data_IF_999431198177
#
_entry.id   IF_999431198177
#
_cell.length_a   1.000
_cell.length_b   1.000
_cell.length_c   1.000
_cell.angle_alpha   90.00
_cell.angle_beta   90.00
_cell.angle_gamma   90.00
#
_symmetry.space_group_name_H-M   'P 1'
#
loop_
_entity.id
_entity.type
_entity.pdbx_description
1 polymer ?
#
# COMPACT_ATOMS: atom_id res chain seq x y z
N UNK A 1 1.35 -11.76 13.15
CA UNK A 1 0.35 -12.00 12.29
C UNK A 1 -0.03 -10.46 10.88
N UNK A 2 0.11 -10.74 9.79
CA UNK A 2 -0.51 -9.57 9.42
C UNK A 2 -2.27 -9.49 9.30
N UNK A 3 -2.24 -8.06 9.28
CA UNK A 3 -3.82 -7.86 9.12
C UNK A 3 -4.87 -7.91 8.00
N UNK A 4 -5.59 -9.38 7.58
CA UNK A 4 -5.95 -9.60 7.01
C UNK A 4 -7.61 -9.08 6.74
N UNK A 5 -8.26 -8.71 5.45
CA UNK A 5 -9.76 -8.43 5.28
C UNK A 5 -10.68 -9.26 5.99
N UNK A 6 -11.22 -8.38 6.64
CA UNK A 6 -12.66 -8.77 7.09
C UNK A 6 -13.95 -9.38 6.56
N UNK A 7 -13.77 -8.66 4.82
CA UNK A 7 -14.36 -9.10 3.94
C UNK A 7 -13.90 -10.46 2.96
N UNK A 8 -12.72 -11.41 3.34
CA UNK A 8 -11.80 -11.94 2.80
C UNK A 8 -13.42 -13.33 2.39
N UNK A 9 -13.50 -14.12 1.13
CA UNK A 9 -14.20 -14.70 1.04
C UNK A 9 -15.90 -14.39 0.96
N UNK A 10 -15.97 -13.07 0.98
CA UNK A 10 -17.63 -12.60 0.66
C UNK A 10 -17.44 -12.19 -1.31
N UNK A 11 -18.81 -12.44 -1.36
CA UNK A 11 -18.55 -11.92 -2.99
C UNK A 11 -18.62 -10.64 -3.17
N UNK A 12 -17.81 -10.26 -4.43
CA UNK A 12 -17.84 -8.88 -5.08
C UNK A 12 -18.63 -8.67 -6.37
N UNK A 13 -18.71 -7.62 -6.45
CA UNK A 13 -20.07 -6.73 -7.43
C UNK A 13 -19.24 -5.29 -7.93
N UNK A 14 -19.82 -5.03 -9.20
CA UNK A 14 -20.25 -3.64 -9.77
C UNK A 14 -19.07 -3.08 -10.07
N UNK A 15 -18.05 -3.83 -9.98
CA UNK A 15 -16.60 -2.44 -9.83
C UNK A 15 -15.48 -3.29 -10.83
N UNK A 16 -15.85 -4.06 -11.22
CA UNK A 16 -14.84 -4.56 -12.60
C UNK A 16 -13.63 -3.71 -13.26
N UNK A 17 -14.57 -2.94 -13.53
CA UNK A 17 -14.00 -1.64 -14.48
C UNK A 17 -13.07 -0.96 -13.20
N UNK A 18 -12.64 -0.94 -12.03
CA UNK A 18 -11.56 -0.55 -11.34
C UNK A 18 -10.91 -1.61 -11.01
N UNK A 19 -11.13 -2.98 -11.18
CA UNK A 19 -10.09 -4.22 -11.11
C UNK A 19 -9.38 -3.81 -12.35
N UNK A 20 -9.92 -3.69 -13.71
CA UNK A 20 -9.35 -3.31 -15.04
C UNK A 20 -8.22 -2.14 -14.98
N UNK A 21 -8.67 -0.79 -14.05
CA UNK A 21 -7.87 0.25 -13.80
C UNK A 21 -6.71 0.34 -12.97
N UNK A 22 -6.81 -0.81 -12.91
CA UNK A 22 -5.27 -1.29 -11.48
C UNK A 22 -4.80 -1.86 -11.79
N UNK A 23 -5.19 -2.88 -13.08
CA UNK A 23 -4.12 -3.72 -14.15
C UNK A 23 -3.69 -2.94 -15.04
N UNK A 24 -4.20 -2.19 -15.59
CA UNK A 24 -4.22 -1.21 -16.43
C UNK A 24 -2.59 -0.18 -16.05
N UNK A 25 -2.44 -0.01 -14.52
CA UNK A 25 -1.92 1.18 -13.93
C UNK A 25 -0.41 0.03 -13.57
N UNK A 26 -0.26 -1.55 -13.10
CA UNK A 26 0.10 -2.39 -13.26
C UNK A 26 1.08 -2.62 -14.77
N UNK A 27 0.68 -2.66 -15.37
CA UNK A 27 0.91 -2.87 -16.77
C UNK A 27 1.53 -1.63 -17.47
N UNK A 28 1.11 -0.34 -17.55
CA UNK A 28 1.82 0.73 -18.05
C UNK A 28 2.74 1.10 -17.16
N UNK A 29 3.32 0.12 -16.16
CA UNK A 29 4.80 0.92 -15.20
C UNK A 29 6.10 0.06 -15.94
N UNK A 30 6.01 0.35 -17.18
CA UNK A 30 7.07 -0.55 -18.14
C UNK A 30 7.83 0.96 -18.77
N UNK A 31 7.16 2.14 -18.45
CA UNK A 31 7.69 3.48 -19.16
C UNK A 31 8.35 4.74 -18.36
N UNK A 32 9.06 5.45 -19.08
CA UNK A 32 9.89 6.35 -17.98
C UNK A 32 9.11 7.53 -17.03
N UNK A 33 8.02 7.76 -16.93
CA UNK A 33 7.39 8.75 -16.19
C UNK A 33 5.89 7.85 -15.42
N UNK A 34 6.21 7.31 -14.29
CA UNK A 34 5.25 6.52 -12.93
C UNK A 34 4.76 7.07 -11.66
N UNK A 35 3.99 7.17 -11.23
CA UNK A 35 3.24 7.27 -10.28
C UNK A 35 3.74 6.78 -9.32
N UNK A 36 4.39 6.13 -8.23
CA UNK A 36 4.64 5.19 -7.72
C UNK A 36 3.93 4.38 -6.78
N UNK A 37 2.67 4.92 -7.12
CA UNK A 37 1.45 4.05 -6.47
C UNK A 37 0.08 4.51 -7.26
N UNK A 38 -0.59 3.76 -6.62
CA UNK A 38 -2.20 4.07 -6.94
C UNK A 38 -3.08 4.66 -5.66
N UNK A 39 -3.84 5.69 -5.54
CA UNK A 39 -4.60 5.77 -4.44
C UNK A 39 -6.39 5.97 -4.43
N UNK A 40 -6.94 4.74 -4.52
CA UNK A 40 -7.93 4.24 -3.97
C UNK A 40 -8.93 4.87 -3.30
N UNK A 41 -10.12 6.53 -3.15
CA UNK A 41 -10.69 7.16 -2.76
C UNK A 41 -12.11 6.94 -3.08
N UNK A 42 -12.39 7.50 -1.88
CA UNK A 42 -14.13 7.51 -2.18
C UNK A 42 -14.69 7.21 -0.31
N UNK A 43 -15.82 7.69 -0.68
CA UNK A 43 -16.84 7.89 0.66
C UNK A 43 -16.84 6.50 1.48
N UNK A 44 -17.54 7.27 2.68
CA UNK A 44 -17.89 5.74 3.70
C UNK A 44 -18.34 4.88 2.64
N UNK A 45 -18.55 3.52 3.05
CA UNK A 45 -19.48 2.75 2.39
C UNK A 45 -19.54 2.01 0.49
N UNK A 46 -18.34 2.90 -0.11
CA UNK A 46 -18.26 3.02 -1.47
C UNK A 46 -17.34 1.89 -1.74
N UNK A 47 -17.00 0.71 -0.85
CA UNK A 47 -16.72 -0.55 -1.29
C UNK A 47 -15.13 -0.43 -1.30
N UNK A 48 -14.31 0.51 -0.74
CA UNK A 48 -12.99 0.66 -1.08
C UNK A 48 -11.84 -0.88 -0.28
N UNK A 49 -12.50 -1.29 0.33
CA UNK A 49 -12.11 -2.17 1.76
C UNK A 49 -12.27 -3.23 0.73
N UNK A 50 -13.66 -3.99 0.80
CA UNK A 50 -14.17 -4.85 -0.70
C UNK A 50 -13.63 -4.96 -2.04
N UNK A 51 -12.87 -3.70 -2.78
CA UNK A 51 -12.26 -3.87 -3.90
C UNK A 51 -10.61 -3.84 -3.39
N UNK A 52 -9.79 -3.78 -2.44
CA UNK A 52 -8.66 -4.35 -1.88
C UNK A 52 -8.85 -5.45 -1.25
N UNK A 53 -10.16 -6.22 -1.09
CA UNK A 53 -9.65 -7.55 -0.81
C UNK A 53 -9.82 -8.35 -1.98
N UNK A 54 -10.40 -8.14 -2.82
CA UNK A 54 -10.60 -8.68 -4.33
C UNK A 54 -9.57 -8.49 -5.14
N UNK A 55 -8.98 -7.07 -4.58
CA UNK A 55 -7.41 -7.66 -5.62
C UNK A 55 -6.38 -8.62 -4.90
N UNK A 56 -6.56 -8.88 -3.87
CA UNK A 56 -5.57 -9.54 -3.26
C UNK A 56 -6.29 -11.40 -3.20
N UNK A 57 -7.39 -11.28 -2.84
CA UNK A 57 -7.88 -12.53 -2.65
C UNK A 57 -9.18 -12.70 -3.51
N UNK A 58 -9.27 -12.59 -4.70
CA UNK A 58 -10.50 -12.47 -5.54
C UNK A 58 -11.68 -13.87 -5.47
N UNK A 59 -12.90 -13.81 -5.80
CA UNK A 59 -14.03 -14.29 -5.31
C UNK A 59 -14.54 -14.31 -6.56
N UNK A 60 -14.32 -12.88 -7.30
CA UNK A 60 -15.19 -12.99 -8.74
C UNK A 60 -14.93 -13.58 -10.04
N UNK A 61 -15.37 -13.78 -10.78
CA UNK A 61 -15.12 -13.85 -12.07
C UNK A 61 -13.65 -12.78 -13.08
N UNK A 62 -14.41 -11.97 -12.38
CA UNK A 62 -13.61 -10.69 -13.16
C UNK A 62 -12.12 -10.43 -12.48
N UNK A 63 -12.35 -10.97 -10.92
CA UNK A 63 -10.96 -10.54 -9.73
C UNK A 63 -10.22 -11.57 -10.32
N UNK A 64 -10.46 -12.78 -10.83
CA UNK A 64 -9.90 -13.70 -10.97
C UNK A 64 -9.29 -13.57 -12.36
N UNK A 65 -10.10 -12.95 -13.16
CA UNK A 65 -9.47 -12.86 -14.72
C UNK A 65 -8.57 -11.39 -14.69
N UNK A 66 -8.95 -10.52 -13.71
CA UNK A 66 -7.67 -9.14 -14.19
C UNK A 66 -6.28 -9.46 -13.39
N UNK A 67 -6.48 -11.26 -12.72
CA UNK A 67 -4.66 -11.25 -12.15
C UNK A 67 -3.91 -10.71 -11.71
N UNK A 68 -4.67 -9.57 -10.40
CA UNK A 68 -3.60 -9.01 -9.64
C UNK A 68 -3.43 -9.78 -8.84
N UNK A 69 -3.86 -10.52 -7.88
CA UNK A 69 -3.88 -11.31 -7.00
C UNK A 69 -1.71 -11.70 -7.08
N UNK A 70 -1.68 -12.33 -8.25
CA UNK A 70 -0.32 -13.09 -8.63
C UNK A 70 0.59 -11.96 -8.65
N UNK A 71 0.35 -11.17 -8.61
CA UNK A 71 1.29 -9.69 -8.64
C UNK A 71 1.33 -8.79 -7.22
N UNK A 72 0.84 -9.73 -6.46
CA UNK A 72 0.57 -8.83 -5.09
C UNK A 72 1.38 -9.35 -4.05
N UNK A 73 2.69 -8.83 -3.80
CA UNK A 73 3.17 -8.93 -2.76
C UNK A 73 3.19 -9.12 -1.23
N UNK A 74 2.35 -8.81 -0.76
CA UNK A 74 1.56 -7.89 0.41
C UNK A 74 0.55 -7.46 0.58
N UNK A 75 -0.21 -7.82 1.57
CA UNK A 75 -1.29 -6.41 1.55
C UNK A 75 -1.59 -6.27 3.46
N UNK A 76 -1.76 -5.32 3.61
CA UNK A 76 -2.41 -4.98 4.88
C UNK A 76 -3.25 -4.12 5.41
N UNK A 77 -4.40 -4.41 6.35
CA UNK A 77 -5.75 -3.62 6.19
C UNK A 77 -5.75 -3.21 7.90
N UNK A 78 -5.73 -1.59 7.28
CA UNK A 78 -5.81 -1.07 9.31
C UNK A 78 -7.59 -1.25 9.49
N UNK A 79 -7.72 -1.84 10.47
CA UNK A 79 -9.20 -1.82 10.89
C UNK A 79 -9.40 -1.24 11.90
N UNK A 80 -10.44 -0.36 11.87
CA UNK A 80 -10.93 0.17 13.34
C UNK A 80 -10.95 -0.26 14.62
N UNK A 81 -11.43 -1.56 14.58
CA UNK A 81 -11.68 -2.69 15.85
C UNK A 81 -10.87 -3.50 16.43
N UNK A 82 -9.44 -3.38 15.68
CA UNK A 82 -7.93 -3.97 15.83
C UNK A 82 -7.24 -3.01 15.79
N UNK A 83 -6.95 -2.30 16.95
CA UNK A 83 -6.02 -1.45 17.10
C UNK A 83 -4.30 -1.62 17.13
N UNK A 84 -4.27 -2.95 17.57
CA UNK A 84 -2.90 -3.59 16.43
C UNK A 84 -2.84 -3.05 15.16
N UNK A 85 -3.55 -3.13 14.47
CA UNK A 85 -3.12 -2.99 12.71
C UNK A 85 -3.00 -1.81 12.30
N UNK A 86 -3.01 -0.95 13.39
CA UNK A 86 -2.41 0.60 12.93
C UNK A 86 -1.05 0.77 13.66
N UNK A 87 -0.72 0.02 14.29
CA UNK A 87 0.29 0.42 15.08
C UNK A 87 2.20 0.22 14.41
N UNK A 88 2.57 1.27 14.16
CA UNK A 88 3.81 0.98 12.81
C UNK A 88 4.80 -0.28 12.74
N UNK A 89 5.24 -0.10 14.00
CA UNK A 89 6.20 -1.82 14.18
C UNK A 89 5.59 -2.88 13.98
N UNK A 90 4.34 -2.90 13.89
CA UNK A 90 3.69 -4.33 13.43
C UNK A 90 3.58 -4.34 12.35
N UNK A 91 3.11 -3.44 11.39
CA UNK A 91 2.90 -3.00 9.92
C UNK A 91 3.89 -3.77 9.26
N UNK A 92 5.16 -2.70 9.91
CA UNK A 92 6.45 -3.04 9.06
C UNK A 92 7.44 -4.68 9.17
N UNK A 93 6.67 -5.42 10.28
CA UNK A 93 7.41 -6.64 10.78
C UNK A 93 6.18 -7.76 9.88
N UNK A 94 5.11 -7.51 9.77
CA UNK A 94 3.93 -8.05 9.35
C UNK A 94 4.13 -7.59 7.60
N UNK A 95 4.85 -6.70 6.98
CA UNK A 95 4.90 -6.30 5.85
C UNK A 95 6.35 -7.60 5.69
N UNK A 96 6.93 -6.84 6.54
CA UNK A 96 8.45 -8.27 5.87
C UNK A 96 8.15 -9.42 5.80
N UNK A 97 7.38 -9.90 7.19
CA UNK A 97 7.22 -11.75 6.97
C UNK A 97 6.61 -12.21 5.86
N UNK A 98 5.30 -11.36 5.29
CA UNK A 98 4.95 -11.14 4.04
C UNK A 98 5.85 -11.50 2.72
N UNK A 99 6.44 -10.21 2.30
CA UNK A 99 7.67 -10.67 1.36
C UNK A 99 8.77 -11.73 1.75
N UNK A 100 8.62 -12.09 2.75
CA UNK A 100 9.92 -13.17 3.18
C UNK A 100 9.52 -14.29 2.83
N UNK A 101 8.17 -14.73 2.71
CA UNK A 101 7.39 -15.97 2.65
C UNK A 101 6.88 -15.64 1.00
N UNK A 102 7.06 -14.27 0.33
CA UNK A 102 6.60 -14.40 -1.45
C UNK A 102 6.95 -15.40 -2.13
N UNK A 103 6.13 -16.27 -2.78
CA UNK A 103 7.10 -16.66 -3.91
C UNK A 103 7.48 -15.57 -5.32
N UNK A 104 7.00 -14.44 -5.05
CA UNK A 104 7.12 -13.72 -5.94
C UNK A 104 8.99 -13.08 -6.33
N UNK A 105 9.12 -12.66 -4.89
CA UNK A 105 10.53 -12.21 -4.81
C UNK A 105 11.56 -13.67 -4.50
N UNK A 106 12.72 -12.70 -5.30
CA UNK A 106 14.03 -14.11 -5.37
C UNK A 106 14.07 -14.66 -3.64
N UNK A 107 14.64 -15.62 -3.64
CA UNK A 107 15.16 -16.16 -2.58
C UNK A 107 16.57 -15.09 -1.57
N UNK A 108 17.02 -14.40 -2.77
CA UNK A 108 17.84 -13.28 -2.30
C UNK A 108 17.25 -12.15 -1.07
N UNK A 109 15.91 -12.47 -1.07
CA UNK A 109 15.31 -11.33 -0.18
C UNK A 109 15.47 -12.09 1.09
N UNK A 110 15.30 -13.44 1.67
CA UNK A 110 15.27 -13.75 2.24
C UNK A 110 16.71 -14.35 3.04
N UNK A 111 17.82 -13.94 2.08
CA UNK A 111 19.28 -14.38 2.48
C UNK A 111 19.62 -12.99 2.87
N UNK A 112 19.24 -11.75 2.39
CA UNK A 112 19.37 -10.74 3.06
C UNK A 112 18.82 -10.81 4.53
N UNK A 113 17.78 -10.60 4.56
CA UNK A 113 16.84 -10.77 5.76
C UNK A 113 17.63 -11.41 6.79
N UNK A 114 18.53 -12.91 6.89
CA UNK A 114 18.93 -13.09 7.52
C UNK A 114 20.86 -12.99 7.54
N UNK A 115 20.96 -11.66 7.10
CA UNK A 115 22.18 -10.85 7.78
C UNK A 115 22.35 -10.43 8.77
N UNK A 116 22.90 -10.72 9.70
CA UNK A 116 23.30 -9.97 11.16
C UNK A 116 22.90 -8.65 11.35
N UNK A 117 23.35 -8.03 9.87
CA UNK A 117 23.05 -6.19 10.07
C UNK A 117 21.48 -6.00 10.07
N UNK A 118 20.71 -6.84 9.31
CA UNK A 118 19.06 -7.35 9.00
C UNK A 118 18.41 -7.87 10.50
N UNK A 119 18.55 -8.69 10.54
CA UNK A 119 18.51 -9.40 11.65
C UNK A 119 18.16 -8.98 12.96
N UNK A 120 19.13 -8.25 13.13
CA UNK A 120 18.80 -7.39 14.68
C UNK A 120 18.09 -6.19 14.68
N UNK A 121 17.54 -5.50 13.62
CA UNK A 121 16.43 -4.73 13.52
C UNK A 121 15.24 -4.86 13.34
N UNK A 122 15.33 -6.12 12.84
CA UNK A 122 14.07 -6.87 13.11
C UNK A 122 13.02 -7.37 14.05
N UNK A 123 14.08 -7.34 15.06
CA UNK A 123 13.47 -8.14 16.60
C UNK A 123 12.43 -6.66 16.88
N UNK A 124 11.52 -7.36 17.97
CA UNK A 124 10.42 -6.07 17.60
C UNK A 124 10.95 -4.92 18.95
N UNK A 125 11.51 -5.36 19.55
CA UNK A 125 12.22 -3.94 20.77
C UNK A 125 12.90 -2.71 19.59
N UNK A 126 13.66 -3.53 18.73
CA UNK A 126 14.41 -2.61 18.13
C UNK A 126 13.40 -1.47 16.97
N UNK A 127 12.73 -2.69 16.34
CA UNK A 127 11.62 -2.34 15.47
C UNK A 127 11.07 -1.30 16.12
N UNK A 128 10.42 -1.26 17.43
CA UNK A 128 9.28 -0.38 18.24
C UNK A 128 10.28 0.78 18.68
N UNK A 129 11.36 0.72 18.64
CA UNK A 129 12.64 1.96 18.90
C UNK A 129 13.09 2.96 17.73
N UNK A 130 13.13 1.93 16.43
CA UNK A 130 12.87 2.91 15.48
C UNK A 130 12.33 2.37 14.51
N UNK A 131 11.34 2.54 14.03
CA UNK A 131 10.85 1.85 12.69
C UNK A 131 10.92 2.27 11.47
N UNK A 132 11.51 3.62 11.27
CA UNK A 132 12.00 4.38 10.09
C UNK A 132 12.97 3.32 9.59
N UNK A 133 14.15 3.09 10.24
CA UNK A 133 15.05 2.00 10.15
C UNK A 133 15.09 0.84 9.51
N UNK A 134 14.41 0.03 10.92
CA UNK A 134 13.71 -0.78 10.60
C UNK A 134 13.15 -1.29 9.04
N UNK A 135 12.04 -0.34 8.46
CA UNK A 135 11.63 0.12 7.32
C UNK A 135 12.89 0.19 6.38
N UNK A 136 14.02 1.43 6.45
CA UNK A 136 14.61 1.14 5.73
C UNK A 136 15.84 0.01 5.46
N UNK A 137 16.08 -0.41 6.44
CA UNK A 137 17.22 -1.57 6.61
C UNK A 137 16.54 -2.86 5.45
N UNK A 138 15.26 -3.30 6.10
CA UNK A 138 14.54 -4.49 6.05
C UNK A 138 13.48 -4.75 5.01
N UNK A 139 12.91 -3.07 3.94
CA UNK A 139 12.06 -3.68 2.98
C UNK A 139 12.85 -2.71 1.83
N UNK A 140 13.28 -1.48 2.47
CA UNK A 140 13.85 -0.82 1.21
C UNK A 140 14.81 -1.13 0.57
N UNK A 141 16.15 -1.01 1.39
CA UNK A 141 17.33 -1.25 0.93
C UNK A 141 17.31 -2.86 0.41
N UNK A 142 16.82 -3.78 0.93
CA UNK A 142 16.74 -5.06 0.11
C UNK A 142 15.73 -5.03 -0.89
N UNK A 143 15.03 -4.49 -1.09
CA UNK A 143 13.99 -4.64 -2.94
C UNK A 143 14.39 -3.69 -3.33
N UNK A 144 15.75 -2.77 -3.51
CA UNK A 144 16.22 -2.37 -4.22
C UNK A 144 17.66 -2.76 -5.01
N UNK A 145 18.32 -4.02 -3.95
CA UNK A 145 19.24 -4.50 -4.11
C UNK A 145 19.04 -5.70 -5.06
N UNK A 146 17.44 -5.95 -4.90
CA UNK A 146 17.21 -7.25 -5.93
C UNK A 146 16.79 -6.79 -7.26
N UNK A 147 17.37 -8.11 -7.76
CA UNK A 147 17.24 -7.99 -9.66
C UNK A 147 15.37 -7.30 -10.04
N UNK A 148 15.06 -6.75 -10.24
CA UNK A 148 14.04 -6.75 -11.09
C UNK A 148 13.22 -7.76 -11.04
N UNK A 149 11.68 -8.02 -10.69
CA UNK A 149 10.91 -9.06 -11.14
C UNK A 149 10.61 -8.91 -12.84
N UNK A 150 10.09 -10.00 -13.27
CA UNK A 150 9.60 -10.37 -14.49
C UNK A 150 8.45 -9.58 -14.86
N UNK A 151 7.84 -8.53 -13.74
CA UNK A 151 6.50 -7.86 -14.45
C UNK A 151 6.35 -6.98 -13.07
N UNK A 152 5.76 -6.37 -12.41
CA UNK A 152 5.67 -5.50 -11.97
C UNK A 152 5.14 -6.05 -10.72
N UNK A 153 5.26 -5.76 -9.64
CA UNK A 153 4.64 -6.88 -8.44
C UNK A 153 3.86 -5.15 -7.66
N UNK A 154 2.82 -5.95 -6.31
CA UNK A 154 2.06 -4.65 -5.61
C UNK A 154 2.17 -4.73 -4.43
N UNK A 155 1.99 -3.85 -3.20
CA UNK A 155 1.58 -3.94 -1.85
C UNK A 155 0.45 -3.28 -1.65
N UNK A 156 -0.38 -3.89 -0.96
CA UNK A 156 -1.83 -3.09 -0.82
C UNK A 156 -2.00 -2.81 0.70
N UNK A 157 -2.35 -1.59 0.90
CA UNK A 157 -2.42 -0.68 1.85
C UNK A 157 -3.87 -0.51 2.26
N UNK A 158 -4.87 -1.17 2.72
CA UNK A 158 -6.12 -0.45 3.09
C UNK A 158 -6.25 0.15 4.07
N UNK A 159 -7.26 1.34 3.99
CA UNK A 159 -7.59 2.45 5.04
C UNK A 159 -6.91 3.14 5.90
N UNK A 160 -6.06 3.67 5.00
CA UNK A 160 -4.42 4.34 5.64
C UNK A 160 -5.19 5.47 6.51
N UNK A 161 -6.45 6.11 6.42
CA UNK A 161 -7.06 7.38 7.23
C UNK A 161 -7.45 6.59 8.82
N UNK A 162 -7.50 5.21 8.78
CA UNK A 162 -7.31 4.80 10.20
C UNK A 162 -6.74 4.92 11.35
N UNK A 163 -6.61 6.29 11.88
CA UNK A 163 -5.90 6.54 13.10
C UNK A 163 -6.75 6.02 14.51
N UNK A 164 -5.49 5.76 15.49
CA UNK A 164 -6.30 5.15 16.50
C UNK A 164 -6.06 5.96 17.48
N UNK A 165 -6.85 7.15 18.03
CA UNK A 165 -6.19 8.18 18.75
C UNK A 165 -6.61 9.55 19.03
N UNK A 166 -7.05 10.39 19.93
CA UNK A 166 -7.47 11.51 19.38
C UNK A 166 -6.09 12.48 19.08
N UNK A 167 -5.71 12.82 18.18
CA UNK A 167 -4.92 13.31 17.31
C UNK A 167 -4.16 14.71 18.51
N UNK A 168 -2.96 14.01 19.15
CA UNK A 168 -2.39 13.78 20.42
C UNK A 168 -1.16 13.52 19.71
N UNK A 169 -0.20 15.26 19.60
CA UNK A 169 0.94 15.22 19.64
C UNK A 169 1.86 14.78 20.43
N UNK A 170 2.41 13.75 20.81
CA UNK A 170 2.95 13.04 21.87
C UNK A 170 4.07 12.38 21.54
N UNK A 171 5.03 11.75 20.96
CA UNK A 171 5.51 10.92 20.84
C UNK A 171 6.44 9.81 20.38
N UNK A 172 7.12 10.83 18.96
CA UNK A 172 8.10 9.90 18.36
C UNK A 172 7.85 9.07 16.83
N UNK A 173 6.73 8.34 17.21
CA UNK A 173 6.45 7.48 15.84
C UNK A 173 5.16 7.64 15.04
N UNK A 174 5.89 8.20 13.87
CA UNK A 174 4.65 8.05 13.01
C UNK A 174 4.09 7.25 12.55
N UNK A 175 2.95 7.82 11.65
CA UNK A 175 1.80 6.98 11.29
C UNK A 175 2.19 6.03 10.01
N UNK A 176 1.55 5.17 9.52
CA UNK A 176 2.29 4.33 8.53
C UNK A 176 1.76 4.92 7.62
N UNK A 177 0.80 6.18 7.23
CA UNK A 177 0.50 6.89 5.97
C UNK A 177 1.95 7.80 6.31
N UNK A 178 2.27 8.30 6.98
CA UNK A 178 4.02 9.38 7.10
C UNK A 178 4.96 8.58 6.53
N UNK A 179 5.49 7.23 7.12
CA UNK A 179 6.34 6.33 6.63
C UNK A 179 6.09 6.23 5.35
N UNK A 180 5.00 5.82 4.47
CA UNK A 180 4.81 5.50 3.06
C UNK A 180 4.85 6.31 2.33
N UNK A 181 4.30 7.57 3.30
CA UNK A 181 4.50 9.21 1.83
C UNK A 181 5.71 9.71 2.39
N UNK A 182 6.56 9.54 3.56
CA UNK A 182 7.97 9.62 3.37
C UNK A 182 8.61 8.94 2.51
N UNK A 183 8.70 7.52 2.38
CA UNK A 183 9.60 6.97 1.10
C UNK A 183 8.91 6.26 0.00
N UNK A 184 7.47 6.77 -0.63
CA UNK A 184 7.16 6.48 -1.70
C UNK A 184 8.18 6.81 -2.84
N UNK A 185 8.77 7.66 -2.90
CA UNK A 185 10.10 7.95 -3.99
C UNK A 185 11.33 7.08 -4.22
N UNK A 186 11.55 6.26 -2.77
CA UNK A 186 12.63 5.50 -2.64
C UNK A 186 12.00 3.75 -3.10
N UNK A 187 10.67 3.33 -3.34
CA UNK A 187 10.62 2.16 -3.63
C UNK A 187 10.69 2.13 -4.89
N UNK A 188 11.53 0.37 -5.19
CA UNK A 188 11.97 0.34 -6.55
C UNK A 188 11.39 0.38 -7.93
N UNK A 189 11.27 0.74 -9.18
CA UNK A 189 10.24 1.25 -10.07
C UNK A 189 9.58 0.11 -10.73
N UNK A 190 9.84 -0.92 -10.09
CA UNK A 190 8.76 -2.54 -10.66
C UNK A 190 7.84 -2.31 -9.55
N UNK A 191 7.92 -1.64 -8.28
CA UNK A 191 7.02 -2.02 -6.93
C UNK A 191 5.79 -0.94 -7.17
N UNK A 192 4.53 -1.74 -7.11
CA UNK A 192 3.26 0.09 -6.89
C UNK A 192 2.59 -0.62 -5.99
N UNK A 193 3.05 0.71 -5.25
CA UNK A 193 2.16 0.81 -3.76
C UNK A 193 0.20 1.46 -4.03
N UNK A 194 -0.42 0.55 -3.65
CA UNK A 194 -1.68 0.53 -3.30
C UNK A 194 -2.17 0.83 -2.44
N UNK A 195 -2.47 2.29 -2.15
CA UNK A 195 -3.72 2.47 -0.40
C UNK A 195 -4.97 3.11 -0.75
N UNK A 196 -5.41 2.68 0.06
CA UNK A 196 -7.01 3.17 0.37
C UNK A 196 -7.06 4.16 1.34
N UNK A 197 -7.67 5.25 0.96
CA UNK A 197 -8.05 6.01 1.82
C UNK A 197 -9.84 7.08 1.39
N UNK A 198 -10.08 7.14 2.83
CA UNK A 198 -11.53 8.22 2.87
C UNK A 198 -11.17 9.67 2.20
N UNK A 199 -12.69 9.78 1.37
CA UNK A 199 -12.12 10.59 0.12
C UNK A 199 -11.85 12.44 1.54
N UNK A 200 -12.35 12.66 2.13
CA UNK A 200 -12.72 13.15 3.12
C UNK A 200 -11.61 13.54 3.96
N UNK A 201 -10.41 12.97 3.74
CA UNK A 201 -9.05 13.01 4.39
C UNK A 201 -8.06 13.71 3.29
N UNK A 202 -8.33 15.11 3.21
CA UNK A 202 -7.95 15.77 2.31
C UNK A 202 -6.27 16.04 2.14
N UNK A 203 -5.65 15.71 3.60
CA UNK A 203 -4.23 15.92 4.24
C UNK A 203 -3.32 14.41 3.32
N UNK A 204 -3.77 13.40 3.62
CA UNK A 204 -3.53 12.34 3.22
C UNK A 204 -3.55 12.55 1.56
N UNK A 205 -4.64 12.80 1.27
CA UNK A 205 -4.70 12.71 -0.43
C UNK A 205 -3.96 14.07 -1.13
N UNK A 206 -3.53 15.27 -0.34
CA UNK A 206 -1.83 15.98 -0.25
C UNK A 206 -0.90 15.44 -0.47
N UNK A 207 -0.43 14.70 0.63
CA UNK A 207 0.83 13.88 0.68
C UNK A 207 1.23 12.73 -0.56
N UNK A 208 0.33 11.69 -0.88
CA UNK A 208 0.01 11.00 -2.03
C UNK A 208 -0.32 11.60 -3.54
N UNK A 209 -0.14 13.22 -3.70
CA UNK A 209 -0.33 13.51 -4.99
C UNK A 209 0.18 12.97 -6.04
N UNK A 210 1.50 13.08 -5.96
CA UNK A 210 2.74 12.11 -6.91
C UNK A 210 1.89 10.93 -7.33
N UNK A 211 1.14 10.29 -6.17
CA UNK A 211 0.51 8.52 -6.52
C UNK A 211 -1.32 8.64 -7.05
N UNK A 212 -1.56 9.68 -7.95
CA UNK A 212 -3.20 9.49 -7.56
C UNK A 212 -3.18 9.01 -9.34
N UNK A 213 -4.10 7.70 -9.06
CA UNK A 213 -4.77 7.16 -10.06
C UNK A 213 -6.17 7.26 -9.27
N UNK A 214 -7.02 8.12 -9.02
CA UNK A 214 -8.03 8.39 -8.21
C UNK A 214 -9.17 6.59 -9.28
N UNK A 215 -9.62 5.70 -8.32
CA UNK A 215 -10.58 4.95 -8.64
C UNK A 215 -12.06 5.47 -7.73
N UNK A 216 -12.92 6.76 -8.02
CA UNK A 216 -13.68 7.23 -6.98
C UNK A 216 -15.13 6.28 -8.04
N UNK A 217 -16.11 6.08 -6.50
CA UNK A 217 -16.83 5.64 -7.02
C UNK A 217 -18.33 5.67 -8.08
N UNK A 218 -18.25 4.98 -9.40
CA UNK A 218 -19.28 5.29 -10.68
C UNK A 218 -18.58 5.93 -11.25
N UNK A 219 -18.24 4.71 -12.57
CA UNK A 219 -18.53 5.66 -13.99
C UNK A 219 -18.43 6.81 -14.40
N UNK A 220 -17.77 7.62 -14.18
CA UNK A 220 -17.26 8.63 -15.11
C UNK A 220 -15.33 8.73 -15.06
N UNK A 221 -15.13 8.49 -16.37
CA UNK A 221 -13.74 9.17 -16.50
C UNK A 221 -13.56 10.54 -16.11
N UNK A 222 -12.95 10.67 -14.90
CA UNK A 222 -12.60 12.23 -14.73
C UNK A 222 -10.73 12.09 -15.72
N UNK A 223 -10.63 12.83 -17.01
CA UNK A 223 -9.24 13.11 -17.46
C UNK A 223 -8.24 13.93 -15.84
N UNK A 224 -7.41 13.73 -16.76
CA UNK A 224 -6.16 14.82 -15.83
C UNK A 224 -6.47 16.13 -15.26
N UNK A 225 -7.08 15.86 -13.77
CA UNK A 225 -7.69 17.61 -13.18
C UNK A 225 -6.00 18.18 -12.67
N UNK A 226 -5.60 18.70 -13.51
CA UNK A 226 -4.55 19.58 -13.38
C UNK A 226 -5.15 20.36 -12.08
N UNK A 227 -4.50 20.51 -10.64
CA UNK A 227 -4.64 21.33 -9.66
C UNK A 227 -4.15 22.42 -9.91
N UNK A 228 -4.93 23.69 -10.30
CA UNK A 228 -4.75 24.74 -9.73
C UNK A 228 -4.49 25.22 -9.05
N UNK A 229 -3.52 25.49 -8.21
CA UNK A 229 -3.11 26.56 -7.38
C UNK A 229 -3.62 27.92 -7.62
N UNK A 230 -4.63 28.25 -7.36
CA UNK A 230 -5.14 29.65 -7.54
C UNK A 230 -4.81 29.99 -5.99
N UNK A 231 -3.75 30.88 -5.63
CA UNK A 231 -3.11 31.52 -4.75
C UNK A 231 -4.27 33.23 -4.92
N UNK A 232 -5.52 33.06 -3.80
CA UNK A 232 -6.10 34.28 -3.08
C UNK A 232 -5.94 34.83 -2.61
N UNK A 233 -4.46 36.00 -2.61
CA UNK A 233 -4.34 36.50 -2.08
C UNK A 233 -4.60 38.29 -2.73
N UNK A 234 -5.43 38.95 -1.63
CA UNK A 234 -6.00 40.31 -1.60
C UNK A 234 -6.96 40.63 -0.69
#
# INVERSE_FOLDING_TARGET
>A
MASSSLLQGRRFYCREWALDKLRRCLDARSGPKQAPGVLVTGGPGAGKTALCTEVVCPTSKAGLAAGLAQCCLASHFCQREDQRSTVLWRFILGLVEQLRASPLLSPGYKEILNSPSVSSVLEPLMCQKDPNETFKRAVLEPLLDLPPPAQTLMVVVDSLDVEYGPGDGAGKSGSIAELLASNHDRLPSWLLLVCSVRRQNKALCKKFSSIIVCVTGMGQESGPKNFSTDDGAC
#
